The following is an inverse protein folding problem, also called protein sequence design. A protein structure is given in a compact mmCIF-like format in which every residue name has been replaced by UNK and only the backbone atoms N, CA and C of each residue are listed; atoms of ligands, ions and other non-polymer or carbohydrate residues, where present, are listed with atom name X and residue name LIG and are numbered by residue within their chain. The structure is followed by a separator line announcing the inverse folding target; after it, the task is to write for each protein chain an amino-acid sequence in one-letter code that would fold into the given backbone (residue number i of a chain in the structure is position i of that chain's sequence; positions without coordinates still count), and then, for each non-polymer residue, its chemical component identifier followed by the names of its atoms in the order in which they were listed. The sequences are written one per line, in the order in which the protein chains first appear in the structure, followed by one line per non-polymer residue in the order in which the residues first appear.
data_IF_979229945411
#
_entry.id   IF_979229945411
#
_cell.length_a   1.000
_cell.length_b   1.000
_cell.length_c   1.000
_cell.angle_alpha   90.00
_cell.angle_beta   90.00
_cell.angle_gamma   90.00
#
_symmetry.space_group_name_H-M   'P 1'
#
loop_
_entity.id
_entity.type
_entity.pdbx_description
1 polymer ?
#
# COMPACT_ATOMS: atom_id res chain seq x y z
N UNK A 1 10.16 -25.83 0.87
CA UNK A 1 9.99 -24.84 1.88
C UNK A 1 10.84 -23.23 1.53
N UNK A 2 10.94 -22.95 0.62
CA UNK A 2 11.39 -21.90 0.11
C UNK A 2 10.46 -20.71 -0.65
N UNK A 3 9.21 -20.59 -1.10
CA UNK A 3 8.74 -20.21 -1.77
C UNK A 3 7.93 -18.74 -0.89
N UNK A 4 8.50 -18.60 0.32
CA UNK A 4 8.02 -17.33 1.29
C UNK A 4 9.18 -16.31 1.31
N UNK A 5 10.07 -16.33 0.82
CA UNK A 5 11.37 -15.12 1.09
C UNK A 5 12.06 -15.08 -0.30
N UNK A 6 12.06 -15.52 -1.92
CA UNK A 6 12.35 -15.16 -2.74
C UNK A 6 11.62 -13.41 -3.40
N UNK A 7 12.55 -12.48 -2.82
CA UNK A 7 11.39 -11.26 -3.13
C UNK A 7 12.56 -10.23 -2.98
N UNK A 8 13.23 -10.00 -4.42
CA UNK A 8 13.77 -9.33 -5.12
C UNK A 8 12.81 -8.11 -5.49
N UNK A 9 12.42 -7.14 -4.60
CA UNK A 9 11.88 -5.70 -5.54
C UNK A 9 12.49 -5.19 -6.58
N UNK A 10 12.33 -5.31 -7.92
CA UNK A 10 12.84 -4.42 -9.04
C UNK A 10 13.56 -3.38 -8.70
N UNK A 11 14.77 -2.48 -8.43
CA UNK A 11 14.91 -1.31 -8.02
C UNK A 11 14.09 -0.35 -8.86
N UNK A 12 13.64 -0.39 -10.35
CA UNK A 12 13.05 -0.20 -11.35
C UNK A 12 11.70 0.06 -10.67
N UNK A 13 10.82 -1.05 -10.60
CA UNK A 13 9.56 -1.05 -10.02
C UNK A 13 9.47 -0.07 -8.47
N UNK A 14 10.40 -0.23 -7.39
CA UNK A 14 10.86 0.71 -6.31
C UNK A 14 10.63 1.99 -6.81
N UNK A 15 11.65 2.15 -7.46
CA UNK A 15 11.89 3.70 -7.51
C UNK A 15 10.10 4.51 -8.05
N UNK A 16 9.85 3.65 -9.27
CA UNK A 16 8.56 3.87 -10.28
C UNK A 16 7.22 4.33 -8.98
N UNK A 17 7.17 3.11 -8.40
CA UNK A 17 5.86 3.10 -7.33
C UNK A 17 6.24 3.92 -6.27
N UNK A 18 7.47 4.16 -5.72
CA UNK A 18 7.82 5.37 -4.88
C UNK A 18 7.43 6.53 -5.37
N UNK A 19 7.71 7.00 -6.37
CA UNK A 19 7.55 8.75 -7.15
C UNK A 19 5.86 8.55 -6.97
N UNK A 20 5.25 7.63 -7.64
CA UNK A 20 3.95 7.57 -7.99
C UNK A 20 3.24 7.83 -6.87
N UNK A 21 3.46 7.18 -5.56
CA UNK A 21 3.05 6.96 -4.19
C UNK A 21 3.08 8.45 -3.64
N UNK A 22 4.44 9.06 -3.67
CA UNK A 22 4.75 10.65 -3.47
C UNK A 22 3.70 11.45 -4.00
N UNK A 23 3.51 11.34 -5.14
CA UNK A 23 2.65 12.62 -5.67
C UNK A 23 0.95 12.09 -5.11
N UNK A 24 0.74 10.91 -5.04
CA UNK A 24 -0.49 10.92 -4.94
C UNK A 24 -0.60 10.94 -3.46
N UNK A 25 0.32 10.91 -2.35
CA UNK A 25 0.12 10.93 -0.55
C UNK A 25 -0.10 12.73 -0.85
N UNK A 26 0.88 13.50 -1.69
CA UNK A 26 0.59 15.22 -1.62
C UNK A 26 -0.53 15.52 -2.35
N UNK A 27 -1.08 14.64 -3.16
CA UNK A 27 -2.27 15.00 -3.83
C UNK A 27 -3.75 14.84 -2.72
N UNK A 28 -3.50 13.90 -2.27
CA UNK A 28 -4.48 13.16 -1.07
C UNK A 28 -4.40 14.04 0.32
N UNK A 29 -3.75 14.90 0.82
CA UNK A 29 -3.58 15.58 1.74
C UNK A 29 -4.15 16.96 1.14
N UNK A 30 -3.99 17.35 0.31
CA UNK A 30 -4.55 18.49 -0.45
C UNK A 30 -6.31 18.46 -0.95
N UNK A 31 -6.66 17.29 -1.41
CA UNK A 31 -7.72 17.24 -2.17
C UNK A 31 -8.73 16.28 -1.49
N UNK A 32 -8.03 15.30 -0.65
CA UNK A 32 -8.70 13.97 -0.60
C UNK A 32 -9.46 13.02 -1.19
N UNK A 33 -9.63 13.01 -2.96
CA UNK A 33 -9.33 12.33 -3.47
C UNK A 33 -8.45 11.70 -4.42
N UNK A 34 -8.12 10.45 -5.38
CA UNK A 34 -7.49 10.24 -5.97
C UNK A 34 -8.00 10.90 -7.76
N UNK A 35 -6.83 11.54 -7.81
CA UNK A 35 -6.57 11.78 -9.39
C UNK A 35 -6.74 10.39 -9.94
N UNK A 36 -7.31 10.42 -11.10
CA UNK A 36 -7.67 9.15 -12.05
C UNK A 36 -6.62 9.35 -13.18
N UNK A 37 -6.72 10.68 -13.58
CA UNK A 37 -5.36 10.88 -14.44
C UNK A 37 -4.13 10.08 -14.33
N UNK A 38 -3.53 10.37 -12.91
CA UNK A 38 -2.26 10.07 -12.41
C UNK A 38 -2.38 8.75 -12.64
N UNK A 39 -3.15 8.52 -11.72
CA UNK A 39 -3.68 6.83 -11.82
C UNK A 39 -3.42 6.29 -13.09
N UNK A 40 -4.23 6.41 -14.24
CA UNK A 40 -4.54 5.61 -15.34
C UNK A 40 -3.01 5.38 -15.69
N UNK A 41 -2.37 7.02 -15.88
CA UNK A 41 -0.66 7.18 -16.68
C UNK A 41 0.18 5.60 -15.27
N UNK A 42 0.15 5.14 -14.57
CA UNK A 42 0.52 4.25 -13.20
C UNK A 42 0.33 3.37 -13.75
N UNK A 43 -1.35 3.14 -14.12
CA UNK A 43 -1.58 1.66 -14.80
C UNK A 43 -1.36 0.90 -16.12
N UNK A 44 -0.74 2.23 -16.90
CA UNK A 44 -0.40 1.97 -18.69
C UNK A 44 1.33 1.85 -18.09
N UNK A 45 2.04 2.55 -17.74
CA UNK A 45 3.30 2.22 -17.24
C UNK A 45 3.96 1.05 -16.76
N UNK A 46 3.41 0.68 -15.78
CA UNK A 46 2.76 -0.88 -14.91
C UNK A 46 2.51 -2.02 -16.29
N UNK A 47 2.08 -2.04 -17.02
CA UNK A 47 1.85 -3.10 -18.09
C UNK A 47 3.60 -3.26 -19.41
N UNK A 48 4.09 -2.47 -18.95
CA UNK A 48 5.40 -2.25 -19.52
C UNK A 48 6.34 -3.07 -18.77
N UNK A 49 6.53 -2.60 -17.48
CA UNK A 49 7.67 -2.85 -16.19
C UNK A 49 7.74 -3.91 -15.30
N UNK A 50 6.66 -3.96 -15.14
CA UNK A 50 6.11 -5.18 -13.56
C UNK A 50 5.54 -6.93 -14.52
N UNK A 51 6.05 -7.64 -13.40
CA UNK A 51 5.69 -9.22 -13.41
C UNK A 51 3.86 -9.07 -12.97
N UNK A 52 2.98 -10.08 -13.55
CA UNK A 52 2.08 -9.62 -12.62
C UNK A 52 1.36 -11.05 -11.67
N UNK A 53 1.11 -10.73 -10.48
CA UNK A 53 0.63 -11.56 -9.72
C UNK A 53 -1.03 -11.30 -9.54
N UNK A 54 -1.12 -12.32 -10.61
CA UNK A 54 -3.03 -11.98 -10.78
C UNK A 54 -4.07 -12.54 -9.85
N UNK A 55 -3.45 -13.81 -9.27
CA UNK A 55 -3.72 -14.28 -7.83
C UNK A 55 -4.36 -13.63 -6.69
N UNK A 56 -2.66 -12.58 -6.46
CA UNK A 56 -2.61 -11.95 -5.53
C UNK A 56 -4.31 -10.78 -5.94
N UNK A 57 -3.83 -10.07 -6.90
CA UNK A 57 -4.82 -8.65 -7.33
C UNK A 57 -6.27 -9.69 -7.56
N UNK A 58 -6.43 -10.56 -7.78
CA UNK A 58 -8.46 -11.13 -7.28
C UNK A 58 -8.36 -11.22 -5.96
N UNK A 59 -7.21 -11.69 -5.21
CA UNK A 59 -7.92 -11.90 -3.64
C UNK A 59 -8.13 -10.51 -2.80
N UNK A 60 -7.21 -9.44 -3.50
CA UNK A 60 -6.89 -8.33 -2.57
C UNK A 60 -7.83 -7.92 -3.41
N UNK A 61 -8.57 -7.61 -4.33
CA UNK A 61 -9.83 -6.72 -4.47
C UNK A 61 -10.81 -7.27 -4.31
N UNK A 62 -11.19 -8.91 -4.25
CA UNK A 62 -12.32 -9.26 -3.70
C UNK A 62 -12.33 -8.97 -1.91
N UNK A 63 -11.40 -8.86 -1.27
CA UNK A 63 -11.25 -8.73 0.06
C UNK A 63 -11.87 -7.57 0.65
N UNK A 64 -10.67 -6.33 -0.18
CA UNK A 64 -11.02 -4.71 0.06
C UNK A 64 -12.61 -4.63 -0.27
N UNK A 65 -12.80 -4.78 -1.45
CA UNK A 65 -14.63 -4.87 -1.90
C UNK A 65 -15.34 -4.84 -0.79
N UNK A 66 -15.34 -6.32 -0.66
CA UNK A 66 -15.51 -7.21 0.46
C UNK A 66 -15.65 -6.24 2.33
N UNK A 67 -15.14 -5.39 1.96
CA UNK A 67 -14.71 -4.56 3.13
C UNK A 67 -15.23 -3.39 2.74
N UNK A 68 -15.05 -2.77 2.04
CA UNK A 68 -15.66 -1.44 1.27
C UNK A 68 -17.56 -1.31 1.42
N UNK A 69 -17.95 -2.61 1.58
CA UNK A 69 -19.72 -2.80 1.37
C UNK A 69 -20.17 -2.63 3.03
N UNK A 70 -19.27 -3.09 4.17
CA UNK A 70 -19.03 -2.91 5.18
C UNK A 70 -19.07 -1.56 5.87
N UNK A 71 -17.77 -0.87 4.96
CA UNK A 71 -17.44 0.62 5.87
C UNK A 71 -17.42 1.71 5.21
N UNK A 72 -18.26 1.65 3.50
CA UNK A 72 -17.94 2.75 2.52
C UNK A 72 -18.09 4.12 3.33
N UNK A 73 -18.54 4.50 3.98
CA UNK A 73 -18.55 5.92 4.99
C UNK A 73 -16.97 6.40 5.05
N UNK A 74 -16.20 5.04 5.37
CA UNK A 74 -14.93 5.70 5.77
C UNK A 74 -13.14 5.39 5.11
N UNK A 75 -13.86 4.81 3.94
CA UNK A 75 -12.58 4.22 3.04
C UNK A 75 -13.17 4.49 1.68
N UNK A 76 -12.05 5.43 1.32
CA UNK A 76 -12.15 6.33 -0.11
C UNK A 76 -12.15 5.01 -1.11
N UNK A 77 -12.99 4.91 -2.20
CA UNK A 77 -13.40 3.94 -3.44
C UNK A 77 -12.31 4.01 -4.23
N UNK A 78 -11.19 5.15 -4.15
CA UNK A 78 -10.11 5.31 -4.92
C UNK A 78 -8.88 4.58 -3.60
N UNK A 79 -8.90 4.63 -2.83
CA UNK A 79 -8.11 3.91 -1.65
C UNK A 79 -8.00 2.19 -2.23
N UNK A 80 -8.80 1.78 -2.18
CA UNK A 80 -8.97 0.13 -2.86
C UNK A 80 -8.90 0.24 -4.08
N UNK A 81 -8.97 0.97 -4.77
CA UNK A 81 -8.65 0.28 -6.37
C UNK A 81 -7.04 0.28 -6.03
N UNK A 82 -6.27 1.74 -5.33
CA UNK A 82 -4.93 1.80 -5.49
C UNK A 82 -4.44 0.36 -4.74
N UNK A 83 -4.72 0.05 -3.65
CA UNK A 83 -4.67 -1.15 -3.14
C UNK A 83 -4.58 -2.60 -4.21
N UNK A 84 -5.36 -2.34 -4.73
CA UNK A 84 -6.02 -3.62 -5.51
C UNK A 84 -4.58 -3.57 -6.96
N UNK A 85 -4.55 -2.03 -7.31
CA UNK A 85 -3.44 -2.15 -8.05
C UNK A 85 -1.80 -2.39 -8.15
N UNK A 86 -1.82 -1.95 -6.70
CA UNK A 86 -0.48 -2.16 -5.63
C UNK A 86 -0.22 -4.25 -5.90
N UNK A 87 -1.42 -4.70 -5.11
CA UNK A 87 -0.89 -6.35 -5.11
C UNK A 87 -1.14 -7.48 -6.54
N UNK A 88 -1.31 -6.31 -7.36
CA UNK A 88 -1.17 -7.01 -9.11
C UNK A 88 0.42 -6.76 -8.91
N UNK A 89 1.78 -5.83 -8.54
CA UNK A 89 3.10 -6.01 -8.95
C UNK A 89 4.01 -6.88 -7.24
N UNK A 90 2.93 -6.33 -6.28
CA UNK A 90 3.97 -6.89 -5.00
C UNK A 90 3.22 -8.06 -4.34
N UNK A 91 4.63 -9.04 -4.18
CA UNK A 91 4.14 -10.58 -3.83
C UNK A 91 3.41 -10.80 -2.36
N UNK A 92 2.61 -11.95 -2.37
CA UNK A 92 1.94 -11.96 -1.08
C UNK A 92 2.50 -10.92 0.71
N UNK A 93 3.79 -11.80 0.92
CA UNK A 93 4.33 -11.71 2.19
C UNK A 93 4.35 -9.91 1.99
N UNK A 94 4.80 -9.69 0.63
CA UNK A 94 5.24 -7.68 1.20
C UNK A 94 4.09 -7.32 0.83
N UNK A 95 2.74 -7.81 0.61
CA UNK A 95 1.44 -7.21 0.42
C UNK A 95 1.41 -7.15 1.87
N UNK A 96 0.98 -8.39 2.68
CA UNK A 96 0.66 -8.69 4.04
C UNK A 96 0.77 -7.26 4.86
N UNK A 97 2.74 -7.61 4.98
CA UNK A 97 3.03 -6.66 6.31
C UNK A 97 2.63 -5.02 5.57
N UNK A 98 2.78 -4.72 4.01
CA UNK A 98 2.53 -3.41 3.70
C UNK A 98 1.26 -3.06 4.67
N UNK A 99 -0.17 -3.64 4.20
CA UNK A 99 -1.15 -3.67 4.78
C UNK A 99 -1.32 -3.57 6.30
N UNK A 100 -0.15 -4.72 6.75
CA UNK A 100 -0.84 -4.52 8.29
C UNK A 100 0.21 -2.95 9.13
N UNK A 101 1.32 -2.82 8.54
CA UNK A 101 1.63 -1.45 8.62
C UNK A 101 1.07 -0.06 8.29
N UNK A 102 0.28 -0.37 7.54
CA UNK A 102 -1.05 1.36 7.09
C UNK A 102 -1.75 1.39 7.49
N UNK A 103 -2.69 0.13 8.10
CA UNK A 103 -3.63 0.19 9.22
C UNK A 103 -2.82 0.45 10.13
N UNK A 104 -1.67 0.22 10.81
CA UNK A 104 -1.25 0.51 12.35
C UNK A 104 -1.17 2.11 12.06
N UNK A 105 -0.04 2.10 11.11
CA UNK A 105 -0.02 3.99 11.32
C UNK A 105 -1.38 4.63 11.25
N UNK A 106 -2.75 4.35 10.13
CA UNK A 106 -3.82 5.11 9.89
C UNK A 106 -4.78 4.78 11.54
N UNK A 107 -4.66 3.93 12.25
CA UNK A 107 -5.35 3.40 13.29
C UNK A 107 -4.51 4.11 14.28
N UNK A 108 -2.81 4.43 14.83
CA UNK A 108 -2.30 5.30 15.60
C UNK A 108 -2.69 6.68 15.79
N UNK A 109 -2.79 7.27 14.24
CA UNK A 109 -2.92 8.82 13.90
C UNK A 109 -4.31 8.72 14.48
N UNK A 110 -5.68 7.85 13.84
CA UNK A 110 -6.90 8.51 14.21
C UNK A 110 -6.94 8.57 15.71
N UNK A 111 -6.49 7.55 16.18
CA UNK A 111 -6.65 6.92 18.33
C UNK A 111 -5.79 8.79 18.36
N UNK A 112 -4.37 9.08 18.17
CA UNK A 112 -4.17 10.35 18.27
C UNK A 112 -5.08 11.88 18.03
N UNK A 113 -5.66 12.18 17.10
CA UNK A 113 -6.83 12.98 16.32
C UNK A 113 -7.82 12.50 17.15
N UNK A 114 -8.89 11.23 17.89
CA UNK A 114 -9.69 11.06 19.15
C UNK A 114 -9.85 12.02 19.51
N UNK A 115 -8.10 11.61 20.61
CA UNK A 115 -7.96 12.27 22.04
C UNK A 115 -7.74 13.47 22.12
N UNK A 116 -6.88 14.53 20.78
CA UNK A 116 -6.72 15.53 21.04
C UNK A 116 -7.80 16.41 20.70
N UNK A 117 -8.57 16.06 19.60
CA UNK A 117 -9.64 17.40 18.97
C UNK A 117 -11.11 16.61 19.93
N UNK A 118 -11.30 15.39 20.45
CA UNK A 118 -12.22 14.58 21.01
C UNK A 118 -13.62 14.30 19.31
N UNK A 119 -12.87 14.45 18.41
CA UNK A 119 -14.31 14.51 17.06
C UNK A 119 -14.03 12.71 16.98
N UNK A 120 -14.92 11.90 16.23
CA UNK A 120 -15.21 10.88 15.88
C UNK A 120 -15.21 11.11 14.06
N UNK A 121 -15.43 11.84 13.97
CA UNK A 121 -15.83 12.01 12.48
C UNK A 121 -14.90 13.32 11.55
N UNK A 122 -13.54 12.83 11.73
CA UNK A 122 -12.65 13.23 10.34
C UNK A 122 -12.55 12.22 9.64
N UNK A 123 -12.85 12.68 8.07
CA UNK A 123 -11.98 11.93 6.75
C UNK A 123 -10.45 12.42 7.02
N UNK A 124 -9.86 10.83 6.60
CA UNK A 124 -8.37 10.66 6.92
C UNK A 124 -7.37 10.45 5.60
N UNK A 125 -6.91 11.71 4.98
CA UNK A 125 -6.45 11.11 3.71
C UNK A 125 -5.12 9.91 4.47
N UNK A 126 -5.55 7.99 3.21
CA UNK A 126 -4.67 7.17 2.96
C UNK A 126 -3.64 7.14 2.49
N UNK A 127 -3.80 7.72 1.21
CA UNK A 127 -2.52 7.51 0.76
C UNK A 127 -1.12 7.85 1.49
N UNK A 128 -0.82 9.14 1.93
CA UNK A 128 0.33 9.11 2.88
C UNK A 128 0.60 7.86 4.00
N UNK A 129 -0.48 7.71 4.52
CA UNK A 129 0.02 6.05 5.29
C UNK A 129 0.73 4.89 4.60
N UNK A 130 -0.20 4.69 3.07
CA UNK A 130 -0.09 4.01 2.08
C UNK A 130 1.64 4.28 1.74
N UNK A 131 1.97 5.75 1.47
CA UNK A 131 3.09 6.04 1.29
C UNK A 131 4.10 5.50 2.27
N UNK A 132 4.13 5.76 3.27
CA UNK A 132 4.93 5.61 4.64
C UNK A 132 5.08 3.91 4.77
N UNK A 133 3.42 3.22 4.89
CA UNK A 133 4.30 1.89 4.93
C UNK A 133 4.68 1.49 3.85
N UNK A 134 4.82 1.99 2.66
CA UNK A 134 5.87 1.12 1.38
C UNK A 134 7.30 1.21 2.04
N UNK A 135 7.33 2.64 2.31
CA UNK A 135 8.75 2.88 2.42
C UNK A 135 9.65 2.28 3.86
N UNK A 136 8.69 2.01 4.63
CA UNK A 136 8.89 1.31 5.78
C UNK A 136 9.39 -0.37 6.08
N UNK A 137 7.99 -1.08 5.04
CA UNK A 137 8.08 -2.45 4.50
C UNK A 137 9.48 -2.34 3.39
N UNK A 138 9.61 -1.67 2.63
CA UNK A 138 10.82 -1.74 1.55
C UNK A 138 12.27 -2.17 2.39
N UNK A 139 12.14 -1.24 3.41
CA UNK A 139 13.79 -0.66 4.53
C UNK A 139 13.53 -2.44 5.27
N UNK A 140 12.46 -2.66 6.14
CA UNK A 140 12.25 -3.65 6.92
C UNK A 140 12.47 -5.03 6.06
N UNK A 141 12.38 -5.52 4.86
CA UNK A 141 12.33 -6.19 4.51
C UNK A 141 13.79 -7.01 4.18
N UNK A 142 14.60 -5.88 3.53
CA UNK A 142 15.62 -5.82 3.27
C UNK A 142 16.77 -6.16 4.42
N UNK A 143 16.03 -5.48 5.84
CA UNK A 143 16.92 -5.90 6.89
C UNK A 143 16.40 -6.89 7.68
N UNK A 144 15.48 -7.72 7.02
CA UNK A 144 14.70 -8.86 7.49
C UNK A 144 15.81 -9.95 6.35
N UNK A 145 15.75 -10.12 5.36
CA UNK A 145 16.31 -10.78 4.50
C UNK A 145 18.15 -11.18 5.09
N UNK A 146 18.64 -9.85 4.91
CA UNK A 146 19.92 -10.21 5.52
C UNK A 146 19.88 -10.75 6.77
N UNK A 147 19.34 -10.58 7.82
CA UNK A 147 19.16 -10.78 9.21
C UNK A 147 19.17 -12.41 9.36
N UNK A 148 18.56 -12.84 8.63
CA UNK A 148 18.31 -14.55 8.13
C UNK A 148 19.02 -15.19 7.50
N UNK A 149 19.24 -14.63 6.09
CA UNK A 149 20.45 -14.97 5.83
C UNK A 149 21.83 -15.06 6.32
N UNK A 150 22.62 -14.14 7.20
CA UNK A 150 22.69 -14.32 8.44
C UNK A 150 22.95 -15.26 9.22
N UNK A 151 22.01 -16.16 9.95
CA UNK A 151 21.85 -16.84 10.58
C UNK A 151 21.53 -17.83 10.13
N UNK A 152 21.86 -18.15 8.46
CA UNK A 152 22.28 -19.75 8.02
C UNK A 152 23.27 -19.58 7.31
N UNK A 153 24.14 -19.12 7.86
CA UNK A 153 25.55 -19.13 7.65
C UNK A 153 26.63 -19.32 9.03
#
# INVERSE_FOLDING_TARGET
MSLIWDIDINPTIFSFVFLFLLVMAIYDIETKYLNLQFFALFVICLLFISHFYLINFIIYTLVSHAIYLFIHNSLGYGDIILISFLSLIFPQSFMLYFIFITLLLATLYSLFLIVKYKTKRMQIPLIPFIFISFILNAFCFKMLKFYVEGMML
#
